data_IF_381673653096
#
_entry.id   IF_381673653096
#
_cell.length_a   1.000
_cell.length_b   1.000
_cell.length_c   1.000
_cell.angle_alpha   90.00
_cell.angle_beta   90.00
_cell.angle_gamma   90.00
#
_symmetry.space_group_name_H-M   'P 1'
#
loop_
_entity.id
_entity.type
_entity.pdbx_description
1 polymer ?
#
# COMPACT_ATOMS: atom_id res chain seq x y z
N UNK A 1 18.60 1.22 -10.84
CA UNK A 1 17.49 0.58 -10.48
C UNK A 1 17.27 -0.10 -11.85
N UNK A 2 16.52 -1.07 -12.42
CA UNK A 2 15.90 -1.46 -13.91
C UNK A 2 14.74 -2.23 -13.57
N UNK A 3 13.94 -2.59 -11.98
CA UNK A 3 12.76 -3.02 -12.12
C UNK A 3 12.10 -1.87 -11.95
N UNK A 4 10.68 -1.92 -12.48
CA UNK A 4 9.45 -0.78 -12.30
C UNK A 4 8.72 -1.15 -10.78
N UNK A 5 9.06 -0.30 -10.07
CA UNK A 5 8.22 -0.33 -8.60
C UNK A 5 6.93 0.09 -8.66
N UNK A 6 5.81 -0.54 -8.53
CA UNK A 6 4.57 -0.49 -8.14
C UNK A 6 3.94 -0.73 -7.05
N UNK A 7 3.26 0.34 -6.19
CA UNK A 7 2.97 0.05 -5.11
C UNK A 7 1.30 -0.41 -5.45
N UNK A 8 0.67 -0.68 -5.20
CA UNK A 8 -1.24 -0.71 -4.71
C UNK A 8 -1.53 -0.61 -3.62
N UNK A 9 -2.44 0.25 -3.34
CA UNK A 9 -2.94 0.71 -2.21
C UNK A 9 -4.39 1.20 -2.32
N UNK A 10 -4.91 1.19 -0.85
CA UNK A 10 -6.34 1.17 -0.97
C UNK A 10 -6.63 0.79 0.74
N UNK A 11 -8.09 1.23 1.40
CA UNK A 11 -8.32 0.33 2.50
C UNK A 11 -8.53 -0.53 3.09
N UNK A 12 -8.57 -1.61 4.04
CA UNK A 12 -8.54 -2.68 4.41
C UNK A 12 -9.97 -3.38 3.59
N UNK A 13 -9.90 -4.23 3.01
CA UNK A 13 -10.31 -5.05 2.43
C UNK A 13 -10.99 -4.42 1.14
N UNK A 14 -10.08 -3.67 0.55
CA UNK A 14 -10.32 -2.96 -0.82
C UNK A 14 -10.09 -4.48 -1.81
N UNK A 15 -9.96 -5.62 -1.26
CA UNK A 15 -9.56 -6.71 -2.19
C UNK A 15 -8.02 -6.44 -2.98
N UNK A 16 -6.88 -5.22 -2.57
CA UNK A 16 -5.86 -5.31 -3.09
C UNK A 16 -4.84 -6.23 -3.30
N UNK A 17 -4.67 -7.38 -1.91
CA UNK A 17 -3.96 -8.17 -1.81
C UNK A 17 -4.34 -9.31 -2.85
N UNK A 18 -5.51 -9.81 -3.37
CA UNK A 18 -5.99 -10.52 -4.30
C UNK A 18 -5.86 -9.85 -5.11
N UNK A 19 -5.86 -8.58 -5.85
CA UNK A 19 -5.39 -8.28 -7.12
C UNK A 19 -3.95 -7.95 -7.23
N UNK A 20 -2.79 -7.94 -6.25
CA UNK A 20 -1.68 -7.65 -6.52
C UNK A 20 -0.87 -9.14 -6.87
N UNK A 21 -1.72 -10.05 -6.31
CA UNK A 21 -1.45 -11.47 -6.47
C UNK A 21 -1.92 -11.86 -7.69
N UNK A 22 -3.13 -11.63 -8.35
CA UNK A 22 -3.52 -11.66 -9.84
C UNK A 22 -2.38 -10.89 -10.66
N UNK A 23 -2.22 -9.49 -10.64
CA UNK A 23 -1.33 -9.17 -11.15
C UNK A 23 -0.16 -9.51 -11.55
N UNK A 24 0.66 -10.26 -10.79
CA UNK A 24 1.82 -10.83 -10.27
C UNK A 24 2.00 -12.04 -11.17
N UNK A 25 1.01 -12.54 -11.05
CA UNK A 25 0.85 -14.25 -12.31
C UNK A 25 0.29 -13.72 -13.60
N UNK A 26 -0.47 -12.40 -13.54
CA UNK A 26 -0.20 -11.82 -15.03
C UNK A 26 0.97 -11.69 -15.91
N UNK A 27 1.87 -11.11 -14.80
CA UNK A 27 2.90 -10.18 -15.47
C UNK A 27 4.04 -11.54 -15.06
N UNK A 28 4.04 -12.52 -14.55
CA UNK A 28 5.36 -13.86 -14.98
C UNK A 28 4.54 -14.82 -15.64
N UNK A 29 3.34 -14.85 -16.32
CA UNK A 29 2.33 -15.30 -17.86
C UNK A 29 3.43 -14.39 -18.81
N UNK A 30 3.63 -13.22 -18.81
CA UNK A 30 3.50 -12.64 -19.92
C UNK A 30 5.48 -12.77 -20.15
N UNK A 31 5.82 -13.42 -19.25
CA UNK A 31 7.76 -13.62 -19.34
C UNK A 31 7.91 -12.58 -18.41
N UNK A 32 7.92 -11.84 -17.90
CA UNK A 32 8.54 -11.10 -16.78
C UNK A 32 8.99 -11.65 -15.41
N UNK A 33 10.11 -11.11 -15.26
CA UNK A 33 10.40 -11.84 -13.81
C UNK A 33 10.05 -10.42 -12.61
N UNK A 34 9.43 -11.05 -12.09
CA UNK A 34 8.15 -9.91 -11.10
C UNK A 34 7.69 -10.35 -9.35
N UNK A 35 8.32 -10.15 -8.87
CA UNK A 35 8.47 -10.32 -7.43
C UNK A 35 6.86 -9.35 -6.61
N UNK A 36 6.80 -10.14 -5.45
CA UNK A 36 5.73 -9.63 -4.23
C UNK A 36 6.01 -9.21 -3.00
N UNK A 37 5.99 -7.90 -2.45
CA UNK A 37 6.00 -7.38 -1.58
C UNK A 37 5.29 -7.34 -1.22
N UNK A 38 4.80 -7.19 0.14
CA UNK A 38 3.76 -6.42 1.26
C UNK A 38 4.06 -6.05 2.45
N UNK A 39 3.49 -5.08 2.94
CA UNK A 39 3.73 -4.48 4.26
C UNK A 39 2.67 -4.47 5.34
N UNK A 40 2.52 -4.50 6.51
CA UNK A 40 3.54 -4.90 7.16
C UNK A 40 4.38 -5.81 7.26
N UNK A 41 5.63 -6.37 7.29
CA UNK A 41 6.34 -7.49 7.18
C UNK A 41 6.35 -8.18 8.62
N UNK A 42 5.50 -8.71 8.66
CA UNK A 42 4.87 -9.33 10.65
C UNK A 42 6.01 -10.08 10.87
N UNK A 43 6.88 -10.67 9.84
CA UNK A 43 7.95 -12.02 11.13
C UNK A 43 9.32 -11.10 11.08
N UNK A 44 9.11 -9.63 11.07
CA UNK A 44 10.28 -8.55 11.42
C UNK A 44 10.36 -7.86 12.60
N UNK A 45 10.94 -7.56 13.54
CA UNK A 45 10.96 -6.79 14.98
C UNK A 45 10.15 -6.22 14.87
N UNK A 46 9.97 -4.69 14.15
CA UNK A 46 9.06 -3.79 14.35
C UNK A 46 7.16 -4.54 14.03
N UNK A 47 7.28 -5.51 13.08
CA UNK A 47 6.29 -6.32 12.56
C UNK A 47 5.32 -6.91 13.75
N UNK A 48 5.99 -7.65 14.51
CA UNK A 48 5.55 -8.35 15.52
C UNK A 48 5.06 -7.31 16.21
N UNK A 49 5.66 -6.10 16.70
CA UNK A 49 4.80 -5.13 17.18
C UNK A 49 3.42 -4.47 16.44
N UNK A 50 3.78 -4.56 15.39
CA UNK A 50 2.22 -4.06 14.09
C UNK A 50 1.24 -4.98 14.62
N UNK A 51 1.85 -6.28 14.37
CA UNK A 51 1.01 -7.30 14.75
C UNK A 51 0.33 -7.70 15.82
N UNK A 52 0.83 -7.16 17.12
CA UNK A 52 0.00 -7.44 18.51
C UNK A 52 -0.58 -6.07 18.88
N UNK A 53 -0.19 -4.98 17.92
CA UNK A 53 -1.07 -3.50 18.08
C UNK A 53 -2.47 -3.98 17.48
N UNK A 54 -2.53 -4.05 15.91
CA UNK A 54 -3.33 -5.22 15.15
C UNK A 54 -4.64 -6.04 15.69
N UNK A 55 -3.81 -6.91 16.28
CA UNK A 55 -4.91 -7.54 17.48
C UNK A 55 -5.32 -7.37 18.74
N UNK A 56 -5.03 -5.92 19.11
CA UNK A 56 -5.74 -5.48 20.05
C UNK A 56 -4.81 -5.67 21.56
N UNK A 57 -3.94 -6.39 21.43
CA UNK A 57 -2.86 -6.65 22.49
C UNK A 57 -1.81 -5.71 23.15
N UNK A 58 -1.68 -4.93 22.25
CA UNK A 58 -0.82 -3.54 22.71
C UNK A 58 -1.60 -2.30 22.20
N UNK A 59 -1.03 -1.21 22.92
CA UNK A 59 -1.85 0.20 22.88
C UNK A 59 -0.25 0.86 22.26
N UNK A 60 -0.51 2.21 21.68
CA UNK A 60 0.42 2.72 21.27
C UNK A 60 -0.32 4.18 21.08
N UNK A 61 0.09 5.28 21.02
CA UNK A 61 0.46 6.92 20.62
C UNK A 61 0.84 6.63 19.23
N UNK A 62 -0.67 7.64 18.62
CA UNK A 62 -0.39 7.42 17.13
C UNK A 62 0.95 7.65 15.99
N UNK A 63 1.74 8.62 16.58
CA UNK A 63 2.79 8.66 16.42
C UNK A 63 3.74 7.36 16.24
N UNK A 64 3.98 6.98 17.39
CA UNK A 64 4.95 5.99 17.61
C UNK A 64 4.37 4.61 17.15
N UNK A 65 3.04 4.48 16.43
CA UNK A 65 2.21 3.36 15.67
C UNK A 65 2.91 3.79 14.11
N UNK A 66 2.61 5.19 13.52
CA UNK A 66 3.32 5.51 12.50
C UNK A 66 4.97 4.81 11.91
N UNK A 67 5.88 5.39 13.39
CA UNK A 67 6.86 5.48 13.28
C UNK A 67 7.35 3.32 13.21
N UNK A 68 6.30 2.99 14.04
CA UNK A 68 6.98 1.19 13.49
C UNK A 68 6.74 0.82 12.56
N UNK A 69 5.52 1.39 11.77
CA UNK A 69 5.21 1.31 10.48
C UNK A 69 6.17 2.01 9.71
N UNK A 70 7.02 2.86 9.66
CA UNK A 70 8.13 3.58 9.23
C UNK A 70 9.44 2.50 9.07
N UNK A 71 10.16 2.25 10.47
CA UNK A 71 10.89 0.96 11.07
C UNK A 71 10.97 -0.12 9.98
N UNK A 72 9.68 -0.54 9.96
CA UNK A 72 9.02 -1.75 9.29
C UNK A 72 9.70 -1.97 7.37
N UNK A 73 9.50 -1.08 6.92
CA UNK A 73 10.01 -0.37 5.84
C UNK A 73 11.22 -0.13 6.15
N UNK A 74 11.91 0.51 6.35
CA UNK A 74 13.40 0.53 6.81
C UNK A 74 14.08 -0.48 7.35
N UNK A 75 13.46 -1.35 8.66
CA UNK A 75 14.01 -2.65 8.19
C UNK A 75 14.34 -3.83 7.22
N UNK A 76 13.62 -3.50 6.05
CA UNK A 76 13.44 -4.48 4.83
C UNK A 76 14.20 -3.83 3.47
N UNK A 77 14.91 -2.54 3.74
CA UNK A 77 15.30 -1.58 2.57
C UNK A 77 16.34 -2.70 1.91
N UNK A 78 17.39 -3.49 2.52
CA UNK A 78 18.17 -3.56 1.23
C UNK A 78 17.66 -4.62 0.46
N UNK A 79 16.12 -5.53 1.11
CA UNK A 79 15.75 -6.01 0.86
C UNK A 79 15.06 -6.11 -0.78
N UNK A 80 14.16 -4.92 -0.95
CA UNK A 80 13.85 -4.00 -1.35
C UNK A 80 15.07 -3.70 -2.72
N UNK A 81 15.65 -3.23 -2.32
CA UNK A 81 16.35 -2.55 -3.67
C UNK A 81 17.35 -3.58 -4.02
N UNK A 82 17.58 -5.29 -3.17
CA UNK A 82 18.17 -6.27 -4.31
C UNK A 82 16.89 -6.81 -5.26
N UNK A 83 15.55 -6.87 -4.94
CA UNK A 83 14.77 -7.11 -5.66
C UNK A 83 14.27 -6.16 -6.74
N UNK A 84 14.48 -4.76 -6.31
CA UNK A 84 14.40 -3.67 -7.50
C UNK A 84 15.72 -4.01 -8.41
N UNK A 85 16.75 -4.36 -8.28
CA UNK A 85 17.74 -4.58 -8.84
C UNK A 85 17.58 -6.25 -9.96
N UNK A 86 16.79 -6.72 -9.45
CA UNK A 86 17.01 -8.46 -9.99
C UNK A 86 16.36 -8.64 -10.46
N UNK A 87 14.89 -7.54 -10.70
CA UNK A 87 13.20 -8.14 -11.17
C UNK A 87 13.17 -7.07 -12.14
N UNK A 88 11.70 -7.52 -13.17
CA UNK A 88 11.31 -6.78 -14.38
C UNK A 88 10.93 -5.29 -13.51
N UNK A 89 9.78 -6.35 -12.84
CA UNK A 89 8.83 -5.68 -11.75
C UNK A 89 8.65 -6.15 -10.72
N UNK A 90 8.40 -5.39 -9.42
CA UNK A 90 8.09 -5.33 -7.98
C UNK A 90 6.86 -4.59 -7.88
N UNK A 91 5.75 -5.40 -7.49
CA UNK A 91 4.48 -4.88 -6.83
C UNK A 91 4.33 -5.36 -5.78
N UNK A 92 3.88 -4.35 -4.94
CA UNK A 92 4.07 -4.28 -3.43
C UNK A 92 2.85 -3.86 -3.24
N UNK A 93 2.05 -4.61 -2.30
CA UNK A 93 0.50 -4.39 -1.33
C UNK A 93 1.19 -3.61 -0.37
N UNK A 94 0.48 -2.01 0.23
CA UNK A 94 0.84 -1.07 0.94
C UNK A 94 2.63 -1.02 0.64
N UNK A 95 2.37 0.38 0.48
CA UNK A 95 4.16 1.05 1.52
C UNK A 95 4.11 2.09 1.93
N UNK A 96 4.62 3.16 1.78
CA UNK A 96 4.23 5.11 2.58
C UNK A 96 3.38 5.34 2.62
N UNK A 97 2.43 5.52 1.55
CA UNK A 97 1.61 5.73 1.35
C UNK A 97 0.01 5.30 2.32
N UNK A 98 0.40 4.20 2.81
CA UNK A 98 -0.57 3.74 3.49
C UNK A 98 -0.31 4.76 4.85
N UNK A 99 1.09 5.04 5.36
CA UNK A 99 1.34 5.65 6.29
C UNK A 99 0.60 6.74 6.06
N UNK A 100 0.48 7.15 5.21
CA UNK A 100 0.07 9.15 4.92
C UNK A 100 -0.83 8.81 5.26
N UNK A 101 -2.22 8.44 4.61
CA UNK A 101 -3.21 8.42 4.99
C UNK A 101 -4.06 7.67 6.02
N UNK A 102 -3.61 6.56 6.72
CA UNK A 102 -4.00 6.20 8.32
C UNK A 102 -3.34 7.47 8.88
N UNK A 103 -2.34 7.86 8.87
CA UNK A 103 -1.89 8.95 9.75
C UNK A 103 -2.68 10.14 9.91
N UNK A 104 -3.03 10.71 8.60
CA UNK A 104 -3.95 12.22 8.31
C UNK A 104 -5.25 11.83 8.86
N UNK A 105 -5.37 10.37 8.50
CA UNK A 105 -7.07 10.33 9.13
C UNK A 105 -7.31 10.33 10.91
N UNK A 106 -5.98 10.42 11.41
CA UNK A 106 -6.16 10.25 12.69
C UNK A 106 -5.94 11.96 13.15
N UNK A 107 -5.14 12.92 11.93
CA UNK A 107 -4.72 14.02 12.56
C UNK A 107 -3.37 14.62 12.61
N UNK A 108 -2.59 13.78 11.82
CA UNK A 108 -0.88 13.74 12.03
C UNK A 108 -1.00 14.57 10.97
N UNK A 109 0.16 15.22 11.42
CA UNK A 109 0.98 16.34 10.25
C UNK A 109 1.46 15.71 8.89
N UNK A 110 1.16 15.84 7.90
CA UNK A 110 1.62 15.13 6.71
C UNK A 110 3.13 15.06 6.01
N UNK A 111 3.65 16.29 6.79
CA UNK A 111 5.23 16.40 6.90
C UNK A 111 6.00 15.50 7.17
N UNK A 112 5.49 15.84 8.64
CA UNK A 112 6.31 14.62 9.62
C UNK A 112 6.12 12.93 9.32
N UNK A 113 4.54 12.72 8.52
CA UNK A 113 4.50 11.31 8.12
C UNK A 113 5.42 11.24 7.00
N UNK A 114 5.36 12.32 6.23
CA UNK A 114 6.68 12.32 5.09
C UNK A 114 7.74 12.06 5.50
N UNK A 115 8.34 12.70 6.45
CA UNK A 115 9.96 12.63 6.78
C UNK A 115 10.14 11.53 7.51
N UNK A 116 9.55 10.66 7.80
CA UNK A 116 9.60 9.00 8.55
C UNK A 116 10.25 8.40 7.43
N UNK A 117 9.68 8.77 6.56
CA UNK A 117 10.05 7.92 5.18
C UNK A 117 10.91 8.12 4.18
N UNK A 118 11.75 9.50 4.25
CA UNK A 118 12.14 10.40 3.73
C UNK A 118 13.39 9.24 3.02
N UNK A 119 13.69 8.81 1.79
CA UNK A 119 15.23 8.42 2.03
C UNK A 119 15.27 6.80 1.10
N UNK A 120 13.94 6.10 1.53
CA UNK A 120 13.28 5.27 1.08
C UNK A 120 13.20 5.29 -0.67
N UNK A 121 13.50 4.32 -1.60
CA UNK A 121 13.09 3.86 -2.47
C UNK A 121 11.52 4.59 -2.86
N UNK A 122 11.58 5.63 -3.76
CA UNK A 122 10.39 5.98 -4.40
C UNK A 122 9.47 4.91 -5.46
N UNK A 123 8.33 4.87 -5.50
CA UNK A 123 7.47 3.94 -6.34
C UNK A 123 7.21 4.71 -7.88
N UNK A 124 7.56 4.21 -9.23
CA UNK A 124 7.03 4.44 -10.09
C UNK A 124 5.90 5.04 -10.21
N UNK A 125 4.99 4.27 -9.74
CA UNK A 125 3.44 4.46 -9.44
C UNK A 125 2.88 3.46 -8.63
N UNK A 126 1.82 4.54 -8.28
CA UNK A 126 1.03 4.54 -7.29
C UNK A 126 -0.34 3.90 -7.83
N UNK A 127 -0.95 3.33 -6.96
CA UNK A 127 -2.32 2.56 -7.92
C UNK A 127 -3.07 2.67 -6.88
N UNK A 128 -4.26 3.48 -6.26
CA UNK A 128 -5.06 3.18 -5.86
C UNK A 128 -6.80 2.73 -6.24
N UNK A 129 -6.88 1.29 -5.27
CA UNK A 129 -7.74 0.42 -5.62
C UNK A 129 -8.88 0.88 -4.76
N UNK A 130 -9.85 2.82 -5.30
CA UNK A 130 -10.82 2.59 -4.51
C UNK A 130 -11.83 1.93 -3.97
N UNK A 131 -12.27 1.84 -2.93
CA UNK A 131 -13.25 1.01 -2.65
C UNK A 131 -14.33 1.62 -1.91
N UNK A 132 -15.68 1.70 -2.02
CA UNK A 132 -16.62 2.12 -0.69
C UNK A 132 -16.39 1.09 0.67
N UNK A 133 -16.51 2.00 1.61
CA UNK A 133 -16.32 1.45 2.89
C UNK A 133 -17.34 0.20 3.50
N UNK A 134 -18.47 0.25 2.52
CA UNK A 134 -19.79 -0.81 2.67
C UNK A 134 -19.09 -2.25 2.32
N UNK A 135 -18.98 -1.76 0.94
CA UNK A 135 -18.36 -2.76 -0.01
C UNK A 135 -17.58 -3.69 0.53
N UNK A 136 -16.28 -2.67 1.29
CA UNK A 136 -15.32 -3.15 2.24
C UNK A 136 -15.79 -4.45 3.46
N UNK A 137 -16.97 -3.77 3.83
CA UNK A 137 -17.25 -4.35 5.02
C UNK A 137 -18.03 -5.70 4.31
N UNK A 138 -18.93 -6.07 3.61
CA UNK A 138 -19.60 -7.13 2.69
C UNK A 138 -18.02 -7.96 2.44
N UNK A 139 -17.07 -7.69 2.29
CA UNK A 139 -16.38 -8.98 1.51
C UNK A 139 -15.69 -9.54 2.94
N UNK A 140 -15.53 -9.24 4.40
CA UNK A 140 -14.72 -9.49 5.29
C UNK A 140 -15.95 -9.32 6.49
N UNK A 141 -16.44 -10.33 6.60
CA UNK A 141 -17.64 -10.60 8.13
C UNK A 141 -17.11 -10.59 9.22
N UNK A 142 -15.97 -11.62 9.32
CA UNK A 142 -15.75 -11.86 11.05
C UNK A 142 -13.23 -11.70 10.80
N UNK A 143 -13.38 -11.36 11.87
CA UNK A 143 -11.55 -11.43 12.56
C UNK A 143 -11.28 -10.04 12.16
N UNK A 144 -11.78 -9.08 12.14
CA UNK A 144 -11.49 -7.81 11.85
C UNK A 144 -10.50 -6.98 12.63
N UNK A 145 -9.28 -6.01 12.51
CA UNK A 145 -8.48 -5.68 12.82
C UNK A 145 -9.09 -4.10 14.15
N UNK A 146 -8.32 -3.75 14.78
CA UNK A 146 -8.48 -2.35 15.33
C UNK A 146 -9.19 -1.50 14.39
N UNK A 147 -8.37 -1.56 12.90
CA UNK A 147 -8.86 -0.44 12.30
C UNK A 147 -10.15 -0.68 11.33
N UNK A 148 -10.28 -2.16 11.47
CA UNK A 148 -11.45 -2.52 10.03
C UNK A 148 -12.61 -2.42 10.82
N UNK A 149 -12.48 -1.94 12.21
CA UNK A 149 -14.08 -2.34 13.43
C UNK A 149 -14.29 -0.92 12.78
N UNK A 150 -13.41 0.37 12.70
CA UNK A 150 -14.08 1.87 12.94
C UNK A 150 -14.79 2.15 11.26
N UNK A 151 -15.89 2.42 10.66
CA UNK A 151 -16.51 2.57 9.65
C UNK A 151 -15.73 3.96 9.28
N UNK A 152 -16.60 5.07 10.85
CA UNK A 152 -16.08 6.12 10.35
C UNK A 152 -14.74 6.43 10.37
N UNK A 153 -13.56 5.94 10.81
CA UNK A 153 -12.42 6.01 10.79
C UNK A 153 -11.95 5.59 9.27
N UNK A 154 -12.49 4.04 8.81
CA UNK A 154 -11.62 3.81 7.25
C UNK A 154 -12.81 5.01 6.72
N UNK A 155 -13.95 5.83 6.58
CA UNK A 155 -14.28 6.82 5.71
C UNK A 155 -13.20 8.08 5.59
N UNK A 156 -12.72 8.62 6.72
CA UNK A 156 -11.70 9.18 6.72
C UNK A 156 -10.35 8.67 6.06
N UNK A 157 -9.76 7.45 6.17
CA UNK A 157 -8.86 7.22 5.73
C UNK A 157 -9.08 7.04 4.28
N UNK A 158 -10.08 6.60 3.64
CA UNK A 158 -10.47 6.60 2.02
C UNK A 158 -10.38 7.69 1.61
N UNK A 159 -10.88 9.11 2.22
CA UNK A 159 -10.88 10.07 2.14
C UNK A 159 -9.45 11.27 1.69
N UNK A 160 -8.64 10.41 2.87
CA UNK A 160 -7.18 11.20 3.29
C UNK A 160 -6.66 10.30 1.59
N UNK A 161 -7.00 9.04 0.99
CA UNK A 161 -6.38 8.27 0.25
C UNK A 161 -6.78 9.13 -1.12
N UNK A 162 -7.81 9.38 -1.39
CA UNK A 162 -8.48 10.11 -2.64
C UNK A 162 -7.64 11.59 -2.82
N UNK A 163 -7.34 12.21 -1.82
CA UNK A 163 -6.60 13.61 -2.05
C UNK A 163 -5.91 13.42 -1.75
N UNK A 164 -4.56 12.36 -1.35
CA UNK A 164 -3.58 12.53 -1.54
C UNK A 164 -3.35 11.34 -3.52
N UNK A 165 -4.48 10.99 -4.12
CA UNK A 165 -4.22 10.39 -5.28
C UNK A 165 -4.45 11.57 -5.91
N UNK A 166 -5.35 12.39 -5.98
CA UNK A 166 -5.39 13.46 -6.67
C UNK A 166 -4.16 15.00 -6.82
N UNK A 167 -3.41 14.54 -5.29
CA UNK A 167 -2.59 15.82 -5.43
C UNK A 167 -1.38 15.12 -6.06
N UNK A 168 -1.05 13.89 -5.90
CA UNK A 168 0.06 13.39 -6.13
C UNK A 168 -0.10 12.26 -7.95
N UNK A 169 -1.02 12.33 -8.23
CA UNK A 169 -1.58 12.11 -9.43
C UNK A 169 -2.01 10.66 -9.81
N UNK A 170 -2.12 9.71 -8.48
CA UNK A 170 -1.80 8.36 -8.90
C UNK A 170 -2.97 7.83 -9.18
N UNK A 171 -3.00 6.66 -10.22
CA UNK A 171 -3.85 5.97 -10.64
C UNK A 171 -5.25 5.90 -10.07
N UNK A 172 -6.18 5.55 -10.03
CA UNK A 172 -7.42 5.05 -9.21
C UNK A 172 -8.22 4.21 -10.32
N UNK A 173 -8.48 3.56 -9.04
CA UNK A 173 -9.18 2.06 -9.89
C UNK A 173 -10.12 1.67 -9.09
N UNK A 174 -11.52 1.96 -9.51
CA UNK A 174 -12.97 1.33 -9.10
C UNK A 174 -12.80 0.59 -8.67
N UNK A 175 -12.62 0.25 -7.11
CA UNK A 175 -12.58 -1.75 -6.38
C UNK A 175 -13.71 -2.04 -6.33
N UNK A 176 -15.22 -1.31 -6.84
CA UNK A 176 -16.61 -1.76 -6.47
C UNK A 176 -17.03 -2.52 -7.65
N UNK A 177 -16.38 -3.09 -8.02
CA UNK A 177 -16.75 -3.18 -9.38
C UNK A 177 -16.01 -5.29 -9.16
N UNK A 178 -16.49 -5.84 -10.17
CA UNK A 178 -16.34 -7.63 -10.16
C UNK A 178 -14.73 -7.67 -10.26
N UNK A 179 -14.31 -8.82 -9.74
CA UNK A 179 -12.84 -9.24 -9.68
C UNK A 179 -12.01 -9.02 -10.87
N UNK A 180 -12.61 -9.38 -11.92
CA UNK A 180 -12.22 -9.29 -12.97
C UNK A 180 -11.74 -7.89 -13.87
N UNK A 181 -12.76 -7.50 -13.50
CA UNK A 181 -13.26 -5.64 -14.09
C UNK A 181 -11.80 -4.84 -13.16
N UNK A 182 -11.82 -5.01 -12.10
CA UNK A 182 -11.12 -4.44 -11.17
C UNK A 182 -8.86 -4.97 -11.62
N UNK A 183 -9.22 -5.68 -12.30
CA UNK A 183 -7.97 -6.80 -12.78
C UNK A 183 -7.48 -6.33 -13.90
N UNK A 184 -8.40 -6.09 -14.82
CA UNK A 184 -8.51 -5.43 -16.19
C UNK A 184 -8.28 -4.23 -15.89
N UNK A 185 -8.72 -3.47 -14.95
CA UNK A 185 -8.29 -1.37 -14.72
C UNK A 185 -7.00 -1.38 -14.39
N UNK A 186 -6.47 -2.53 -13.07
CA UNK A 186 -5.27 -2.38 -12.79
C UNK A 186 -4.15 -2.92 -14.47
N UNK A 187 -4.43 -3.81 -14.50
CA UNK A 187 -3.92 -4.02 -15.71
C UNK A 187 -3.57 -2.79 -16.83
N UNK A 188 -4.62 -2.47 -16.94
CA UNK A 188 -4.52 -1.45 -18.10
C UNK A 188 -3.70 0.02 -17.12
N UNK A 189 -3.93 0.34 -15.84
CA UNK A 189 -3.54 1.53 -15.50
C UNK A 189 -1.38 1.31 -15.22
N UNK A 190 -1.26 -0.39 -15.19
CA UNK A 190 0.41 -0.48 -14.96
C UNK A 190 0.79 0.01 -16.53
N UNK A 191 -0.13 -0.49 -17.62
CA UNK A 191 0.88 -0.31 -18.76
C UNK A 191 0.63 1.65 -18.92
N UNK A 192 -0.18 2.40 -18.51
CA UNK A 192 -0.18 3.71 -18.81
C UNK A 192 1.67 4.15 -18.28
N UNK A 193 2.00 5.15 -19.08
CA UNK A 193 3.28 5.34 -18.31
C UNK A 193 3.41 6.29 -17.43
N UNK A 194 3.37 5.36 -16.23
CA UNK A 194 3.95 6.04 -15.10
C UNK A 194 5.08 7.45 -14.62
N UNK A 195 5.02 8.20 -13.96
CA UNK A 195 6.08 9.07 -14.21
C UNK A 195 7.11 8.92 -13.58
N UNK A 196 8.23 8.45 -14.08
CA UNK A 196 10.03 8.14 -13.76
C UNK A 196 10.33 9.36 -13.22
N UNK A 197 9.98 9.09 -11.61
CA UNK A 197 10.62 10.34 -11.14
C UNK A 197 12.41 10.30 -11.81
N UNK A 198 12.47 11.42 -12.41
CA UNK A 198 14.10 11.75 -12.83
C UNK A 198 15.08 11.97 -11.64
N UNK A 199 15.49 11.03 -11.10
CA UNK A 199 16.04 10.80 -10.08
C UNK A 199 17.28 12.07 -10.63
N UNK A 200 17.30 13.33 -9.45
CA UNK A 200 18.44 13.92 -9.38
C UNK A 200 19.62 12.95 -8.31
N UNK A 201 20.58 13.55 -9.40
CA UNK A 201 21.81 12.52 -8.94
C UNK A 201 22.37 12.91 -7.69
#
# INVERSE_FOLDING_TARGET
MTGRFIVIEGIDQSGKETQTRLLVRRLKWDGHKTEKLSYPIYNSFSGREIAAFLDGKRSYPHQVLHMLYSMNRWESLEKLRELLRDSDYIIVDRYYPSNLAYGIARGLDERWLSNLDAGLPEPDQVILVDTSVEASFTRKTSGRDVHERDTLFLQKVRKAYLDLAKRRKWAIVNGDRSLADVNEELWKALKSPGRRSKGKP
#
